data_IF_934851096355
#
_entry.id   IF_934851096355
#
_cell.length_a   1.000
_cell.length_b   1.000
_cell.length_c   1.000
_cell.angle_alpha   90.00
_cell.angle_beta   90.00
_cell.angle_gamma   90.00
#
_symmetry.space_group_name_H-M   'P 1'
#
loop_
_entity.id
_entity.type
_entity.pdbx_description
1 polymer ?
#
# COMPACT_ATOMS: atom_id res chain seq x y z
N UNK A 1 -4.75 -9.17 11.41
CA UNK A 1 -3.80 -9.70 10.16
C UNK A 1 -3.28 -8.72 9.25
N UNK A 2 -1.99 -8.57 9.38
CA UNK A 2 -1.59 -7.60 8.04
C UNK A 2 -1.44 -7.96 6.74
N UNK A 3 -2.52 -7.11 6.11
CA UNK A 3 -2.16 -7.59 4.66
C UNK A 3 -2.12 -6.57 3.92
N UNK A 4 -0.85 -6.80 3.51
CA UNK A 4 -0.30 -5.86 2.03
C UNK A 4 -1.20 -5.87 1.20
N UNK A 5 -0.83 -4.66 0.65
CA UNK A 5 -1.93 -4.55 -0.89
C UNK A 5 -0.64 -3.88 -2.01
N UNK A 6 0.19 -3.13 -1.83
CA UNK A 6 1.28 -2.77 -2.19
C UNK A 6 2.69 -3.26 -2.24
N UNK A 7 3.22 -2.97 -2.97
CA UNK A 7 5.13 -2.87 -2.53
C UNK A 7 5.42 -1.58 -3.04
N UNK A 8 6.01 -0.89 -1.14
CA UNK A 8 6.88 0.52 -1.93
C UNK A 8 7.70 0.10 -2.08
N UNK A 9 8.70 0.24 -3.55
CA UNK A 9 9.74 0.11 -3.64
C UNK A 9 10.47 1.00 -4.24
N UNK A 10 12.14 0.85 -3.45
CA UNK A 10 13.03 1.93 -3.84
C UNK A 10 14.30 1.34 -4.86
N UNK A 11 15.14 2.16 -5.15
CA UNK A 11 16.41 1.45 -5.76
C UNK A 11 17.09 0.22 -4.65
N UNK A 12 16.71 -0.29 -3.68
CA UNK A 12 17.53 -0.79 -2.47
C UNK A 12 16.66 -1.49 -1.96
N UNK A 13 15.58 -1.45 -1.91
CA UNK A 13 14.11 -2.28 -1.59
C UNK A 13 12.90 -2.34 -1.63
N UNK A 14 12.03 -3.28 -1.45
CA UNK A 14 10.91 -2.97 -1.88
C UNK A 14 10.04 -3.68 -0.26
N UNK A 15 9.12 -3.07 0.12
CA UNK A 15 8.17 -3.20 1.59
C UNK A 15 7.11 -3.20 1.26
N UNK A 16 6.65 -4.39 1.74
CA UNK A 16 5.29 -4.57 1.56
C UNK A 16 4.44 -3.77 2.85
N UNK A 17 3.46 -2.58 1.94
CA UNK A 17 2.33 -2.36 2.76
C UNK A 17 1.07 -2.19 2.13
N UNK A 18 0.28 -1.89 3.51
CA UNK A 18 -0.74 -1.62 3.31
C UNK A 18 -1.72 0.06 3.43
N UNK A 19 -1.88 -0.06 1.72
CA UNK A 19 -2.58 1.59 1.43
C UNK A 19 -3.77 1.92 2.46
N UNK A 20 -3.57 2.91 3.40
CA UNK A 20 -5.22 3.34 4.34
C UNK A 20 -5.17 4.67 3.83
N UNK A 21 -6.53 5.10 2.91
CA UNK A 21 -7.62 6.63 2.81
C UNK A 21 -7.65 7.54 3.36
N UNK A 22 -6.78 8.51 2.95
CA UNK A 22 -7.18 9.67 4.07
C UNK A 22 -7.53 11.05 3.73
N UNK A 23 -7.36 11.95 3.90
CA UNK A 23 -8.24 13.11 3.51
C UNK A 23 -7.25 13.70 2.03
N UNK A 24 -6.34 13.87 2.01
CA UNK A 24 -5.41 13.98 0.94
C UNK A 24 -4.79 13.36 0.56
N UNK A 25 -4.95 11.75 0.39
CA UNK A 25 -4.27 10.58 -0.41
C UNK A 25 -4.41 9.19 0.44
N UNK A 26 -3.20 8.54 0.36
CA UNK A 26 -2.99 7.40 1.50
C UNK A 26 -2.09 7.39 2.32
N UNK A 27 -2.09 6.60 3.54
CA UNK A 27 -0.82 6.22 4.28
C UNK A 27 -0.18 5.46 4.09
N UNK A 28 0.73 4.52 3.76
CA UNK A 28 1.73 3.48 3.61
C UNK A 28 1.97 2.81 4.73
N UNK A 29 1.42 1.56 5.23
CA UNK A 29 1.06 1.40 6.94
C UNK A 29 2.21 -0.19 6.45
N UNK A 30 2.85 0.02 7.29
CA UNK A 30 4.52 -1.61 7.38
C UNK A 30 3.93 -2.31 7.76
N UNK A 31 3.65 -3.16 8.26
CA UNK A 31 3.97 -4.59 8.64
C UNK A 31 4.15 -3.80 10.40
N UNK A 32 5.86 -3.65 10.42
CA UNK A 32 6.04 -2.82 11.96
C UNK A 32 5.29 -1.75 12.58
N UNK A 33 4.50 -1.00 11.47
CA UNK A 33 3.82 -0.11 12.11
C UNK A 33 2.32 -0.07 12.77
N UNK A 34 1.55 -0.86 11.47
CA UNK A 34 0.71 -2.08 11.99
C UNK A 34 0.51 -2.57 13.71
N UNK A 35 1.50 -3.39 13.40
CA UNK A 35 1.53 -3.97 15.42
C UNK A 35 1.91 -3.12 16.34
N UNK A 36 2.84 -2.18 16.40
CA UNK A 36 2.81 -1.10 16.69
C UNK A 36 2.33 0.26 17.25
N UNK A 37 1.34 -0.55 16.51
CA UNK A 37 0.37 1.09 16.47
C UNK A 37 0.60 2.10 16.05
N UNK A 38 2.45 2.23 15.59
CA UNK A 38 2.51 3.40 15.20
C UNK A 38 1.88 4.62 13.97
N UNK A 39 2.67 5.79 14.04
CA UNK A 39 1.32 6.23 12.66
C UNK A 39 2.88 6.64 11.84
N UNK A 40 2.00 5.72 10.31
CA UNK A 40 2.33 5.99 9.38
C UNK A 40 4.12 7.19 8.94
N UNK A 41 4.53 6.31 8.46
CA UNK A 41 5.69 7.18 8.02
C UNK A 41 5.70 7.96 6.69
N UNK A 42 5.10 6.91 6.17
CA UNK A 42 5.06 7.42 4.37
C UNK A 42 3.61 7.62 3.86
N UNK A 43 3.31 9.08 3.31
CA UNK A 43 2.10 9.05 2.60
C UNK A 43 2.12 9.55 1.37
N UNK A 44 1.34 8.99 0.47
CA UNK A 44 1.35 9.00 -1.11
C UNK A 44 0.23 9.95 -1.52
N UNK A 45 0.05 11.18 -1.95
CA UNK A 45 -0.39 12.29 -2.72
C UNK A 45 -0.54 11.70 -4.43
N UNK A 46 -1.79 11.86 -4.87
CA UNK A 46 -2.42 11.28 -6.42
C UNK A 46 -1.19 12.38 -7.46
N UNK A 47 -1.70 13.91 -6.43
CA UNK A 47 -0.89 14.78 -7.64
C UNK A 47 0.33 15.30 -7.02
N UNK A 48 0.91 14.78 -6.03
CA UNK A 48 1.91 15.33 -5.27
C UNK A 48 3.27 14.11 -5.06
N UNK A 49 3.20 13.03 -5.16
CA UNK A 49 3.70 12.02 -5.29
C UNK A 49 4.11 11.07 -3.49
N UNK A 50 4.89 10.89 -3.53
CA UNK A 50 5.38 10.51 -1.99
C UNK A 50 6.24 11.27 -1.30
N UNK A 51 5.74 11.13 0.22
CA UNK A 51 6.11 12.05 1.60
C UNK A 51 6.80 11.13 2.36
N UNK A 52 7.81 10.89 3.12
CA UNK A 52 8.36 10.85 4.38
C UNK A 52 7.80 11.89 5.34
N UNK A 53 7.06 11.71 6.55
CA UNK A 53 7.20 12.96 7.66
C UNK A 53 6.83 14.10 7.28
N UNK A 54 6.17 14.28 5.77
CA UNK A 54 5.88 15.55 5.26
C UNK A 54 6.77 15.81 4.69
N UNK A 55 8.20 15.21 4.45
CA UNK A 55 9.04 15.94 3.19
C UNK A 55 8.98 14.84 2.21
N UNK A 56 8.87 15.84 1.22
CA UNK A 56 9.02 14.79 -0.47
C UNK A 56 10.19 13.63 -0.65
N UNK A 57 9.47 12.51 -1.25
CA UNK A 57 11.18 12.03 -1.44
C UNK A 57 10.87 11.12 -3.04
N UNK A 58 12.19 11.39 -3.22
CA UNK A 58 11.89 10.56 -4.80
C UNK A 58 12.74 9.34 -4.60
N UNK A 59 12.74 8.57 -5.99
CA UNK A 59 12.93 7.69 -6.07
C UNK A 59 12.08 6.39 -5.23
N UNK A 60 11.12 6.51 -4.97
CA UNK A 60 10.45 5.63 -4.54
C UNK A 60 8.92 5.48 -5.61
N UNK A 61 8.12 4.60 -5.51
CA UNK A 61 7.22 3.84 -6.49
C UNK A 61 6.23 2.92 -5.87
N UNK A 62 5.32 3.26 -5.97
CA UNK A 62 4.09 2.15 -5.36
C UNK A 62 3.73 1.16 -6.56
N UNK A 63 3.85 -0.27 -6.05
CA UNK A 63 3.29 -1.23 -7.29
C UNK A 63 2.32 -2.36 -6.31
N UNK A 64 1.21 -1.94 -7.02
CA UNK A 64 0.39 -3.32 -6.72
C UNK A 64 0.86 -4.77 -6.41
N UNK A 65 0.62 -5.57 -5.23
CA UNK A 65 0.67 -6.38 -4.98
C UNK A 65 -0.57 -7.51 -6.09
N UNK A 66 0.17 -7.85 -6.65
CA UNK A 66 -0.65 -9.43 -7.76
C UNK A 66 -1.48 -10.02 -6.70
N UNK A 67 -2.75 -9.19 -6.26
CA UNK A 67 -3.92 -10.19 -5.62
C UNK A 67 -4.01 -10.99 -6.99
N UNK A 68 -3.20 -12.83 -6.96
CA UNK A 68 -4.55 -13.42 -7.48
C UNK A 68 -5.71 -13.34 -7.43
N UNK A 69 -6.39 -13.60 -8.20
CA UNK A 69 -8.21 -13.33 -7.75
C UNK A 69 -8.02 -14.56 -8.21
N UNK A 70 -8.00 -15.24 -7.10
CA UNK A 70 -8.68 -16.63 -6.15
C UNK A 70 -10.04 -16.25 -6.15
N UNK A 71 -10.62 -17.26 -6.62
CA UNK A 71 -12.31 -17.30 -6.57
C UNK A 71 -13.17 -16.26 -6.79
N UNK A 72 -13.37 -16.08 -7.78
CA UNK A 72 -14.04 -15.79 -8.69
C UNK A 72 -15.09 -17.27 -8.87
N UNK A 73 -15.92 -17.96 -7.67
CA UNK A 73 -16.29 -19.20 -7.69
C UNK A 73 -17.77 -18.71 -9.26
N UNK A 74 -17.49 -19.45 -10.01
CA UNK A 74 -18.84 -19.36 -11.54
C UNK A 74 -19.96 -19.81 -10.48
N UNK A 75 -20.94 -18.93 -11.06
CA UNK A 75 -22.05 -18.95 -10.60
C UNK A 75 -22.77 -19.92 -11.53
N UNK A 76 -23.37 -20.91 -10.87
CA UNK A 76 -23.70 -22.30 -11.76
C UNK A 76 -25.12 -21.76 -12.28
N UNK A 77 -25.45 -21.63 -13.71
CA UNK A 77 -26.18 -21.13 -14.78
C UNK A 77 -27.24 -22.52 -14.12
N UNK A 78 -28.33 -21.84 -13.97
CA UNK A 78 -29.43 -22.98 -13.58
C UNK A 78 -30.53 -22.71 -14.71
N UNK A 79 -30.46 -24.15 -15.46
CA UNK A 79 -31.17 -24.19 -16.92
C UNK A 79 -32.97 -24.92 -16.05
#
# INVERSE_FOLDING_TARGET
>A
MFRPTHLLVSRSKQIPVHLVSSRKGFFLVTESEWYQNRKPAFEMHPHRGLFCHGIAVLGYSLQPLAIKASEATPVPEYD
#
